data_IF_289138623883
#
_entry.id   IF_289138623883
#
_cell.length_a   1.000
_cell.length_b   1.000
_cell.length_c   1.000
_cell.angle_alpha   90.00
_cell.angle_beta   90.00
_cell.angle_gamma   90.00
#
_symmetry.space_group_name_H-M   'P 1'
#
loop_
_entity.id
_entity.type
_entity.pdbx_description
1 polymer ?
#
# COMPACT_ATOMS: atom_id res chain seq x y z
N UNK A 1 -18.67 -1.20 -20.52
CA UNK A 1 -18.58 -1.20 -19.34
C UNK A 1 -17.22 -0.40 -19.02
N UNK A 2 -16.91 0.28 -18.13
CA UNK A 2 -15.95 1.52 -17.88
C UNK A 2 -14.83 0.43 -17.23
N UNK A 3 -13.85 0.73 -17.55
CA UNK A 3 -12.45 -0.05 -17.34
C UNK A 3 -11.96 0.63 -16.20
N UNK A 4 -12.47 -0.68 -14.84
CA UNK A 4 -11.79 -0.08 -13.79
C UNK A 4 -10.12 -0.48 -13.57
N UNK A 5 -9.67 0.50 -13.80
CA UNK A 5 -7.74 0.30 -13.55
C UNK A 5 -7.46 0.12 -12.12
N UNK A 6 -7.79 0.26 -11.15
CA UNK A 6 -7.53 -0.20 -9.69
C UNK A 6 -9.03 -1.03 -9.05
N UNK A 7 -8.93 -1.88 -8.54
CA UNK A 7 -9.91 -2.93 -8.31
C UNK A 7 -9.46 -3.22 -6.72
N UNK A 8 -10.38 -3.24 -5.85
CA UNK A 8 -10.37 -4.28 -4.69
C UNK A 8 -11.42 -5.68 -4.55
N UNK A 9 -10.68 -6.77 -3.83
CA UNK A 9 -11.44 -7.95 -3.75
C UNK A 9 -11.07 -8.79 -2.79
N UNK A 10 -12.19 -8.96 -1.68
CA UNK A 10 -11.34 -9.90 -0.62
C UNK A 10 -10.15 -11.20 -0.59
N UNK A 11 -10.08 -11.51 -1.78
CA UNK A 11 -9.65 -12.52 -2.10
C UNK A 11 -8.00 -13.00 -2.35
N UNK A 12 -7.73 -11.55 -3.10
CA UNK A 12 -6.65 -11.13 -3.95
C UNK A 12 -6.08 -9.63 -3.18
N UNK A 13 -4.57 -10.25 -2.90
CA UNK A 13 -3.82 -9.26 -1.96
C UNK A 13 -4.04 -8.75 -0.27
N UNK A 14 -5.23 -9.73 0.33
CA UNK A 14 -6.13 -9.68 1.13
C UNK A 14 -7.01 -8.59 1.11
N UNK A 15 -7.74 -7.98 -0.07
CA UNK A 15 -8.35 -6.84 -0.05
C UNK A 15 -7.69 -5.32 -0.64
N UNK A 16 -6.40 -5.56 -0.40
CA UNK A 16 -5.67 -4.42 -0.71
C UNK A 16 -6.03 -3.80 -2.16
N UNK A 17 -6.41 -2.98 -2.34
CA UNK A 17 -6.55 -2.34 -4.21
C UNK A 17 -5.43 -2.47 -4.51
N UNK A 18 -5.56 -2.82 -5.58
CA UNK A 18 -4.32 -3.44 -6.80
C UNK A 18 -4.89 -2.77 -8.53
N UNK A 19 -3.88 -2.64 -9.12
CA UNK A 19 -3.90 -2.71 -10.73
C UNK A 19 -5.27 -4.06 -11.11
N UNK A 20 -5.74 -3.79 -11.90
CA UNK A 20 -6.58 -4.93 -13.13
C UNK A 20 -5.44 -5.56 -13.53
N UNK A 21 -5.85 -6.85 -13.61
CA UNK A 21 -5.52 -7.87 -13.60
C UNK A 21 -4.07 -8.50 -13.10
N UNK A 22 -4.11 -7.61 -12.49
CA UNK A 22 -2.72 -7.81 -11.69
C UNK A 22 -2.15 -8.16 -10.12
N UNK A 23 -1.12 -9.09 -9.15
CA UNK A 23 -1.14 -8.82 -8.02
C UNK A 23 -0.23 -7.60 -7.67
N UNK A 24 -0.08 -6.02 -8.17
CA UNK A 24 0.87 -5.17 -8.32
C UNK A 24 -0.20 -4.29 -7.29
N UNK A 25 -0.18 -4.14 -5.71
CA UNK A 25 -0.99 -2.82 -5.10
C UNK A 25 -0.80 -1.79 -5.37
N UNK A 26 -1.42 -1.25 -4.62
CA UNK A 26 -1.35 0.57 -5.29
C UNK A 26 -0.02 1.26 -4.29
N UNK A 27 0.23 0.55 -3.26
CA UNK A 27 1.61 1.08 -2.68
C UNK A 27 2.73 0.63 -3.09
N UNK A 28 2.61 -0.22 -3.74
CA UNK A 28 4.00 -1.04 -4.73
C UNK A 28 4.49 0.01 -5.82
N UNK A 29 2.93 0.54 -6.23
CA UNK A 29 3.50 1.24 -7.60
C UNK A 29 4.21 2.81 -7.13
N UNK A 30 3.59 3.04 -5.60
CA UNK A 30 3.92 4.46 -5.47
C UNK A 30 5.41 4.45 -4.82
N UNK A 31 5.90 2.97 -3.82
CA UNK A 31 7.20 2.87 -3.04
C UNK A 31 8.48 2.49 -4.18
N UNK A 32 7.65 1.48 -5.07
CA UNK A 32 8.31 1.20 -6.06
C UNK A 32 8.89 2.45 -7.46
N UNK A 33 8.61 3.56 -7.44
CA UNK A 33 8.79 4.42 -8.22
C UNK A 33 9.38 5.20 -7.29
N UNK A 34 9.00 5.49 -6.03
CA UNK A 34 10.37 6.32 -5.45
C UNK A 34 11.28 6.14 -4.66
N UNK A 35 11.08 4.64 -4.01
CA UNK A 35 12.23 4.11 -3.06
C UNK A 35 12.70 3.12 -3.96
N UNK A 36 12.20 1.99 -4.92
CA UNK A 36 13.00 1.14 -5.42
C UNK A 36 13.71 1.47 -6.37
N UNK A 37 13.38 2.53 -7.27
CA UNK A 37 13.69 3.21 -8.68
C UNK A 37 14.15 4.18 -8.63
N UNK A 38 14.41 4.99 -7.51
CA UNK A 38 15.12 6.14 -7.60
C UNK A 38 14.27 7.20 -8.04
N UNK A 39 12.69 6.88 -8.05
CA UNK A 39 12.36 8.10 -9.13
C UNK A 39 11.82 7.79 -10.49
N UNK A 40 12.79 6.74 -11.06
CA UNK A 40 12.83 6.42 -12.31
C UNK A 40 11.51 5.52 -12.87
N UNK A 41 10.32 6.46 -13.36
CA UNK A 41 9.39 5.70 -13.79
C UNK A 41 9.47 5.16 -14.86
N UNK A 42 10.79 4.88 -15.75
CA UNK A 42 10.66 3.79 -16.74
C UNK A 42 10.82 2.77 -16.40
N UNK A 43 11.94 2.62 -15.64
CA UNK A 43 12.36 1.92 -14.56
C UNK A 43 11.64 0.71 -14.36
N UNK A 44 10.80 1.16 -13.78
CA UNK A 44 9.49 0.82 -12.61
C UNK A 44 8.94 0.26 -14.27
N UNK A 45 8.44 0.88 -15.41
CA UNK A 45 7.37 -0.35 -15.75
C UNK A 45 7.80 -0.87 -16.75
N UNK A 46 9.52 -0.90 -17.09
CA UNK A 46 10.10 -1.97 -17.72
C UNK A 46 9.85 -3.35 -16.54
N UNK A 47 10.24 -2.70 -15.58
CA UNK A 47 10.80 -4.17 -14.73
C UNK A 47 8.78 -4.96 -14.14
N UNK A 48 8.59 -4.03 -14.07
CA UNK A 48 6.70 -4.43 -13.67
C UNK A 48 6.09 -4.71 -15.06
N UNK A 49 5.92 -4.16 -16.12
CA UNK A 49 5.64 -4.13 -17.08
C UNK A 49 4.09 -3.52 -17.10
N UNK A 50 4.10 -2.39 -16.24
CA UNK A 50 2.93 -1.45 -15.86
C UNK A 50 2.89 -0.24 -17.27
N UNK A 51 1.86 0.18 -17.24
CA UNK A 51 1.39 1.07 -18.71
C UNK A 51 1.50 2.36 -17.65
N UNK A 52 1.44 3.73 -18.89
CA UNK A 52 1.49 4.51 -18.00
C UNK A 52 0.13 5.17 -17.17
N UNK A 53 -1.23 4.55 -18.22
CA UNK A 53 -2.31 4.77 -17.31
C UNK A 53 -2.79 4.16 -15.89
N UNK A 54 -1.83 2.78 -15.63
CA UNK A 54 -2.17 1.88 -14.84
C UNK A 54 -1.47 2.78 -13.69
N UNK A 55 -0.10 3.79 -13.46
CA UNK A 55 0.78 4.66 -13.22
C UNK A 55 0.06 5.52 -12.51
N UNK A 56 -0.88 6.31 -13.96
CA UNK A 56 -1.71 7.83 -13.45
C UNK A 56 -2.79 7.13 -12.74
N UNK A 57 -3.59 6.43 -12.65
CA UNK A 57 -4.34 6.19 -11.84
C UNK A 57 -3.98 5.85 -10.73
N UNK A 58 -2.78 4.51 -10.09
CA UNK A 58 -2.47 4.68 -9.02
C UNK A 58 -2.18 5.67 -8.20
N UNK A 59 -1.21 6.46 -8.74
CA UNK A 59 -0.84 7.92 -7.86
C UNK A 59 -2.18 8.74 -7.64
N UNK A 60 -2.84 8.88 -8.93
CA UNK A 60 -4.37 9.95 -8.33
C UNK A 60 -5.28 8.62 -7.43
N UNK A 61 -5.50 8.11 -7.18
CA UNK A 61 -6.32 6.91 -6.29
C UNK A 61 -5.49 6.47 -4.72
N UNK A 62 -3.83 6.82 -4.64
CA UNK A 62 -3.39 7.13 -3.08
C UNK A 62 -3.69 8.08 -3.36
N UNK A 63 -3.58 9.67 -4.09
CA UNK A 63 -2.92 11.01 -3.42
C UNK A 63 -4.65 11.23 -3.29
N UNK A 64 -5.63 11.16 -3.41
CA UNK A 64 -7.17 11.43 -2.92
C UNK A 64 -7.39 10.80 -1.96
N UNK A 65 -6.96 9.80 -2.14
CA UNK A 65 -7.43 8.67 -0.79
C UNK A 65 -9.06 8.01 -0.99
N UNK A 66 -9.06 7.70 -2.19
CA UNK A 66 -10.28 7.13 -2.84
C UNK A 66 -10.83 5.64 -1.97
N UNK A 67 -9.99 5.05 -1.56
CA UNK A 67 -9.82 4.00 -0.62
C UNK A 67 -10.76 4.20 0.44
N UNK A 68 -10.52 5.59 0.98
CA UNK A 68 -11.36 6.19 2.02
C UNK A 68 -12.67 5.90 2.33
N UNK A 69 -13.31 6.32 0.53
CA UNK A 69 -13.95 7.12 0.43
C UNK A 69 -15.11 5.45 -0.50
N UNK A 70 -14.46 4.78 -0.61
CA UNK A 70 -14.90 3.41 -1.15
C UNK A 70 -14.71 2.29 -0.05
N UNK A 71 -15.29 1.70 0.46
CA UNK A 71 -15.66 1.01 1.71
C UNK A 71 -15.05 -0.16 1.20
N UNK A 72 -13.68 -0.93 1.30
CA UNK A 72 -12.79 -1.24 0.53
C UNK A 72 -12.72 -2.36 1.51
N UNK A 73 -12.49 -3.77 1.21
CA UNK A 73 -12.49 -4.68 1.96
C UNK A 73 -11.20 -4.66 3.30
N UNK A 74 -10.04 -4.48 3.20
CA UNK A 74 -9.10 -3.82 3.41
C UNK A 74 -8.74 -2.36 3.55
N UNK A 75 -8.10 -1.35 4.67
CA UNK A 75 -7.58 -0.47 4.74
C UNK A 75 -6.83 -0.52 3.50
N UNK A 76 -6.21 0.43 2.43
CA UNK A 76 -4.95 0.44 2.28
C UNK A 76 -3.93 0.24 2.38
N UNK A 77 -3.38 -0.68 2.55
CA UNK A 77 -1.76 -0.81 3.04
C UNK A 77 -1.05 0.02 2.39
N UNK A 78 -0.96 1.11 2.77
CA UNK A 78 0.05 2.22 1.94
C UNK A 78 -0.07 3.12 1.83
N UNK A 79 -2.16 3.37 1.32
CA UNK A 79 -2.51 5.40 0.99
C UNK A 79 -3.25 5.37 2.01
N UNK A 80 -3.44 4.47 3.23
CA UNK A 80 -3.58 4.99 4.88
C UNK A 80 -3.63 3.98 6.00
N UNK A 81 -3.39 4.44 7.19
CA UNK A 81 -3.18 3.58 7.96
C UNK A 81 -3.70 2.15 7.84
N UNK A 82 -2.73 1.57 8.66
CA UNK A 82 -3.14 -0.36 9.67
C UNK A 82 -3.26 -1.32 8.43
N UNK A 83 -2.91 -2.42 9.07
CA UNK A 83 -3.26 -3.73 8.43
C UNK A 83 -4.70 -4.21 8.57
N UNK A 84 -5.36 -3.71 9.82
CA UNK A 84 -6.77 -4.06 10.28
C UNK A 84 -7.21 -2.73 10.53
N UNK A 85 -8.80 -2.31 9.57
CA UNK A 85 -9.84 -1.46 10.04
C UNK A 85 -10.44 -1.03 11.37
N UNK A 86 -10.19 -2.45 12.07
CA UNK A 86 -10.77 -2.62 12.96
C UNK A 86 -9.76 -2.80 14.48
N UNK A 87 -8.81 -2.69 14.20
CA UNK A 87 -7.63 -2.70 15.41
C UNK A 87 -7.26 -1.57 15.75
N UNK A 88 -7.13 -0.57 16.75
CA UNK A 88 -7.24 0.69 17.40
C UNK A 88 -5.33 1.12 17.09
N UNK A 89 -4.86 0.33 17.79
CA UNK A 89 -3.44 0.12 18.37
C UNK A 89 -2.59 -0.73 18.17
N UNK A 90 -1.35 -0.72 18.35
CA UNK A 90 -0.31 -2.12 18.26
C UNK A 90 -0.50 -2.47 19.40
N UNK A 91 -0.66 -1.69 20.72
CA UNK A 91 -0.62 -2.55 21.93
C UNK A 91 -2.10 -3.42 21.85
N UNK A 92 -3.03 -2.72 21.61
CA UNK A 92 -4.52 -3.89 20.97
C UNK A 92 -3.94 -4.84 20.27
N UNK A 93 -3.21 -5.14 19.21
CA UNK A 93 -2.95 -5.84 18.57
C UNK A 93 -2.30 -6.81 18.96
N UNK A 94 -1.13 -6.59 20.07
CA UNK A 94 -0.46 -7.53 20.77
C UNK A 94 -1.17 -8.11 21.70
N UNK A 95 -2.27 -6.84 22.78
CA UNK A 95 -2.98 -8.06 23.48
C UNK A 95 -4.23 -9.13 23.07
N UNK A 96 -4.89 -8.99 21.95
CA UNK A 96 -5.42 -9.77 21.18
C UNK A 96 -4.76 -10.96 20.53
N UNK A 97 -3.22 -10.81 20.25
CA UNK A 97 -2.54 -11.94 20.10
C UNK A 97 -1.94 -12.94 20.85
N UNK A 98 -1.97 -12.40 22.27
CA UNK A 98 -1.26 -12.83 23.33
C UNK A 98 -0.47 -12.72 24.21
N UNK A 99 -0.33 -11.34 23.71
CA UNK A 99 1.35 -10.58 24.35
C UNK A 99 2.67 -11.15 23.90
N UNK A 100 3.54 -10.14 24.13
CA UNK A 100 4.38 -10.67 23.08
C UNK A 100 5.74 -12.10 24.23
N UNK A 101 6.29 -12.96 23.30
CA UNK A 101 6.99 -13.90 24.66
C UNK A 101 8.60 -13.31 23.64
N UNK A 102 9.75 -13.07 24.52
CA UNK A 102 10.64 -13.28 23.71
C UNK A 102 11.50 -14.43 24.16
N UNK A 103 11.84 -14.69 22.92
CA UNK A 103 12.81 -16.31 22.87
C UNK A 103 14.28 -15.65 21.91
N UNK A 104 15.13 -16.04 22.98
CA UNK A 104 16.94 -16.18 22.87
C UNK A 104 17.24 -16.58 21.88
N UNK A 105 17.40 -16.85 20.67
CA UNK A 105 17.97 -18.10 20.30
C UNK A 105 19.46 -18.09 19.85
N UNK A 106 20.33 -18.88 19.60
CA UNK A 106 21.95 -18.56 18.96
C UNK A 106 22.58 -17.51 18.01
N UNK A 107 22.21 -16.07 18.64
CA UNK A 107 22.74 -15.17 17.97
C UNK A 107 21.60 -13.54 17.24
N UNK A 108 20.24 -14.61 17.38
CA UNK A 108 18.85 -13.93 17.11
C UNK A 108 17.80 -13.62 17.93
N UNK A 109 17.24 -12.34 17.63
CA UNK A 109 16.20 -12.03 18.41
C UNK A 109 15.11 -12.67 18.03
N UNK A 110 14.21 -13.99 18.05
CA UNK A 110 12.91 -14.26 17.80
C UNK A 110 11.83 -13.14 18.96
N UNK A 111 10.26 -13.62 18.48
CA UNK A 111 9.58 -12.71 18.93
C UNK A 111 8.82 -13.54 18.65
N UNK A 112 8.01 -14.09 19.59
CA UNK A 112 6.64 -15.17 19.76
C UNK A 112 5.23 -14.07 20.25
N UNK A 113 4.29 -14.12 19.34
CA UNK A 113 2.94 -13.28 19.81
C UNK A 113 1.88 -14.62 20.14
N UNK A 114 1.90 -14.78 21.31
CA UNK A 114 1.22 -15.70 21.93
C UNK A 114 1.96 -17.20 21.09
N UNK A 115 1.33 -18.25 21.78
CA UNK A 115 1.44 -19.67 21.55
C UNK A 115 2.27 -20.44 20.46
N UNK A 116 1.49 -19.67 19.08
CA UNK A 116 1.27 -20.30 17.64
C UNK A 116 1.93 -19.17 16.89
N UNK A 117 2.58 -17.70 17.37
CA UNK A 117 2.86 -17.10 15.83
C UNK A 117 4.49 -16.47 16.17
N UNK A 118 5.00 -16.84 15.35
CA UNK A 118 6.45 -16.39 15.51
C UNK A 118 6.59 -15.10 14.32
N UNK A 119 7.19 -13.86 14.95
CA UNK A 119 7.73 -12.61 13.95
C UNK A 119 9.21 -12.62 14.19
N UNK A 120 9.98 -12.93 12.81
CA UNK A 120 11.42 -12.42 12.49
C UNK A 120 11.68 -11.48 12.61
N UNK A 121 12.80 -11.06 12.76
CA UNK A 121 13.32 -9.72 13.25
C UNK A 121 13.28 -8.79 14.22
N UNK A 122 13.14 -7.23 14.20
CA UNK A 122 12.92 -6.23 15.28
C UNK A 122 11.50 -6.14 15.39
N UNK A 123 10.91 -5.94 17.03
CA UNK A 123 9.57 -6.29 17.22
C UNK A 123 9.31 -4.19 16.66
N UNK A 124 10.16 -3.17 16.85
CA UNK A 124 9.84 -1.97 16.21
C UNK A 124 9.79 -2.33 14.51
N UNK A 125 10.26 -3.14 13.70
CA UNK A 125 10.39 -3.11 12.44
C UNK A 125 8.39 -3.62 12.03
N UNK A 126 8.01 -4.71 12.87
CA UNK A 126 6.54 -5.12 12.56
C UNK A 126 5.81 -3.98 13.37
N UNK A 127 6.50 -3.45 14.13
CA UNK A 127 5.33 -2.12 14.35
C UNK A 127 5.30 -0.79 13.34
N UNK A 128 6.23 -0.99 12.68
CA UNK A 128 6.02 0.44 11.68
C UNK A 128 5.27 -0.05 10.56
N UNK A 129 5.27 -1.97 10.27
CA UNK A 129 4.47 -2.54 9.14
C UNK A 129 2.95 -2.68 9.58
N UNK A 130 2.82 -2.93 10.94
CA UNK A 130 1.39 -2.11 11.29
C UNK A 130 0.88 -1.09 11.30
N UNK A 131 1.61 0.11 11.82
CA UNK A 131 1.68 1.29 11.59
C UNK A 131 0.92 1.70 10.36
N UNK A 132 2.20 1.18 9.30
CA UNK A 132 1.68 1.36 7.82
C UNK A 132 2.07 2.44 7.88
N UNK A 133 2.96 3.01 6.45
CA UNK A 133 3.57 4.46 6.00
C UNK A 133 2.56 5.01 5.26
N UNK A 134 2.29 6.86 5.39
CA UNK A 134 1.66 7.53 4.95
C UNK A 134 2.14 7.46 3.73
N UNK A 135 1.73 6.55 2.42
CA UNK A 135 2.22 6.41 1.13
C UNK A 135 1.12 7.90 0.17
N UNK A 136 -0.11 8.21 0.69
CA UNK A 136 -0.61 9.21 0.51
C UNK A 136 0.19 10.66 0.11
N UNK A 137 1.32 11.01 1.29
CA UNK A 137 2.09 12.13 1.46
C UNK A 137 2.91 11.71 0.08
N UNK A 138 3.44 10.62 -0.12
CA UNK A 138 4.71 10.23 -1.66
C UNK A 138 4.09 10.51 -2.33
N UNK A 139 2.91 9.98 -2.26
CA UNK A 139 2.13 9.90 -3.62
C UNK A 139 1.39 11.34 -4.25
N UNK A 140 1.36 12.85 -3.27
CA UNK A 140 0.97 13.61 -3.40
C UNK A 140 2.52 14.29 -3.89
N UNK A 141 3.94 13.93 -3.23
CA UNK A 141 4.53 14.40 -3.85
C UNK A 141 5.42 13.79 -5.40
N UNK A 142 4.80 13.03 -5.26
CA UNK A 142 4.79 12.12 -6.71
C UNK A 142 4.36 12.69 -8.10
N UNK A 143 2.74 13.04 -7.47
CA UNK A 143 1.91 13.51 -8.64
C UNK A 143 2.37 15.16 -8.87
N UNK A 144 2.85 15.78 -7.91
CA UNK A 144 3.98 16.86 -8.21
C UNK A 144 5.03 17.31 -9.00
N UNK A 145 5.82 15.98 -8.56
CA UNK A 145 6.98 16.05 -9.81
C UNK A 145 6.69 15.35 -10.95
N UNK A 146 5.45 14.38 -11.15
CA UNK A 146 4.93 14.09 -12.34
C UNK A 146 3.85 14.46 -13.69
N UNK A 147 3.21 15.22 -13.00
CA UNK A 147 1.77 15.95 -12.83
C UNK A 147 1.80 16.16 -14.70
N UNK A 148 3.00 16.83 -15.25
CA UNK A 148 3.17 17.40 -16.16
C UNK A 148 3.42 16.38 -17.74
N UNK A 149 4.44 15.52 -16.73
CA UNK A 149 5.27 14.22 -17.88
C UNK A 149 4.05 13.64 -18.25
N UNK A 150 3.34 12.94 -17.26
CA UNK A 150 1.80 12.51 -17.17
C UNK A 150 0.68 12.93 -17.53
N UNK A 151 0.23 14.26 -17.73
CA UNK A 151 -0.55 15.15 -17.86
C UNK A 151 -1.33 14.68 -16.61
N UNK A 152 -1.31 14.12 -15.13
CA UNK A 152 -2.18 14.02 -14.25
C UNK A 152 -3.38 15.49 -13.98
N UNK A 153 -4.32 14.90 -13.81
CA UNK A 153 -5.20 15.75 -13.46
C UNK A 153 -5.49 16.22 -12.11
N UNK A 154 -5.97 17.09 -11.50
CA UNK A 154 -6.22 17.74 -10.33
C UNK A 154 -6.71 16.52 -9.10
N UNK A 155 -8.07 15.57 -9.84
CA UNK A 155 -8.57 14.95 -9.02
C UNK A 155 -8.70 13.10 -9.59
N UNK A 156 -8.92 12.33 -8.83
CA UNK A 156 -9.21 10.64 -9.72
C UNK A 156 -10.62 10.98 -10.04
N UNK A 157 -11.39 11.44 -9.81
CA UNK A 157 -12.22 12.07 -10.56
C UNK A 157 -12.25 12.32 -12.47
N UNK A 158 -11.51 13.20 -12.12
CA UNK A 158 -10.83 13.84 -13.53
C UNK A 158 -10.64 12.43 -14.29
N UNK A 159 -9.84 11.50 -14.24
CA UNK A 159 -9.07 10.94 -14.67
C UNK A 159 -9.90 9.45 -14.81
N UNK A 160 -10.92 9.22 -13.90
CA UNK A 160 -12.26 8.50 -14.42
C UNK A 160 -12.44 8.76 -15.67
N UNK A 161 -12.78 10.11 -15.77
CA UNK A 161 -13.98 10.47 -16.75
C UNK A 161 -13.08 10.80 -18.27
N UNK A 162 -11.84 10.49 -18.48
CA UNK A 162 -10.66 10.42 -19.62
C UNK A 162 -11.19 9.19 -20.55
N UNK A 163 -11.29 8.40 -19.43
CA UNK A 163 -11.65 6.87 -19.81
C UNK A 163 -12.87 6.59 -20.45
N UNK A 164 -14.12 7.71 -20.16
CA UNK A 164 -15.39 7.68 -20.34
C UNK A 164 -15.77 8.62 -21.76
#
# INVERSE_FOLDING_TARGET
MKKELIISTDHTLGGSPRLEGRRLDVRHVIWGITEFDHGDMQSYQDNFEVTTDEIRHAIMYCKDQICELQDVPQSCNGCSKRFRKDTETWEEYLKEMGGIENIETDGDPIITLGGDSILPGELEDHKKDFEGVNSWETARKLHLKLKDQLNLPASYEQIIDEIN
#
